data_IF_335973004828
#
_entry.id   IF_335973004828
#
_cell.length_a   1.000
_cell.length_b   1.000
_cell.length_c   1.000
_cell.angle_alpha   90.00
_cell.angle_beta   90.00
_cell.angle_gamma   90.00
#
_symmetry.space_group_name_H-M   'P 1'
#
loop_
_entity.id
_entity.type
_entity.pdbx_description
1 polymer ?
#
# COMPACT_ATOMS: atom_id res chain seq x y z
N UNK A 1 24.25 53.67 -6.02
CA UNK A 1 25.65 52.94 -7.01
C UNK A 1 26.11 51.98 -5.60
N UNK A 2 25.68 50.50 -5.61
CA UNK A 2 26.27 49.44 -5.44
C UNK A 2 27.56 49.22 -4.85
N UNK A 3 27.04 49.09 -3.26
CA UNK A 3 27.64 47.52 -2.65
C UNK A 3 27.00 46.21 -2.57
N UNK A 4 27.45 45.14 -3.18
CA UNK A 4 26.34 43.78 -3.02
C UNK A 4 27.19 43.16 -1.57
N UNK A 5 26.37 42.27 -1.13
CA UNK A 5 26.66 40.49 -1.04
C UNK A 5 27.65 40.55 -0.05
N UNK A 6 27.50 40.50 1.36
CA UNK A 6 27.57 38.43 1.48
C UNK A 6 27.37 38.61 3.02
N UNK A 7 26.12 37.53 3.59
CA UNK A 7 25.19 37.12 4.53
C UNK A 7 25.76 35.90 4.29
N UNK A 8 26.88 35.75 5.16
CA UNK A 8 27.34 34.19 5.18
C UNK A 8 26.50 33.72 6.52
N UNK A 9 25.61 32.79 6.27
CA UNK A 9 25.00 32.21 7.39
C UNK A 9 25.53 30.90 7.41
N UNK A 10 26.42 30.77 8.49
CA UNK A 10 27.40 29.53 9.13
C UNK A 10 26.14 28.94 9.73
N UNK A 11 25.47 27.97 9.61
CA UNK A 11 24.48 26.96 9.77
C UNK A 11 25.74 25.91 10.41
N UNK A 12 25.88 25.89 12.16
CA UNK A 12 26.55 25.36 13.00
C UNK A 12 25.49 23.75 12.79
N UNK A 13 25.93 22.89 12.51
CA UNK A 13 25.74 21.43 13.08
C UNK A 13 26.32 21.35 14.61
N UNK A 14 24.98 20.83 14.93
CA UNK A 14 24.68 20.33 16.32
C UNK A 14 22.98 19.82 16.65
N UNK A 15 22.82 18.68 15.87
CA UNK A 15 21.92 18.02 16.83
C UNK A 15 22.53 16.37 16.54
N UNK A 16 23.82 15.93 17.33
CA UNK A 16 24.12 14.81 17.75
C UNK A 16 22.88 14.68 19.42
N UNK A 17 21.86 14.81 18.99
CA UNK A 17 21.14 14.03 20.14
C UNK A 17 21.38 12.39 20.11
N UNK A 18 22.05 11.79 21.00
CA UNK A 18 21.94 10.25 21.44
C UNK A 18 20.61 10.08 21.63
N UNK A 19 19.73 9.54 20.88
CA UNK A 19 18.34 8.98 21.15
C UNK A 19 18.96 7.50 22.24
N UNK A 20 19.18 7.77 23.16
CA UNK A 20 19.39 6.86 23.98
C UNK A 20 17.79 6.09 24.47
N UNK A 21 17.70 4.75 24.08
CA UNK A 21 16.43 4.25 24.37
C UNK A 21 15.70 4.22 25.84
N UNK A 22 14.57 4.44 25.74
CA UNK A 22 13.79 4.49 27.06
C UNK A 22 12.63 4.76 26.25
N UNK A 23 11.65 4.35 25.63
CA UNK A 23 10.46 3.61 25.09
C UNK A 23 9.98 2.57 25.39
N UNK A 24 9.83 1.28 25.93
CA UNK A 24 8.89 0.32 26.27
C UNK A 24 7.51 0.49 25.79
N UNK A 25 7.18 0.65 24.54
CA UNK A 25 6.17 0.68 24.11
C UNK A 25 6.06 -0.65 23.99
N UNK A 26 5.22 -1.97 23.94
CA UNK A 26 5.28 -2.68 23.69
C UNK A 26 4.25 -2.60 22.15
N UNK A 27 5.37 -2.92 20.90
CA UNK A 27 4.76 -2.67 19.97
C UNK A 27 3.53 -3.90 19.81
N UNK A 28 2.48 -3.60 19.82
CA UNK A 28 1.31 -4.49 19.65
C UNK A 28 1.82 -5.53 18.36
N UNK A 29 2.00 -6.86 18.35
CA UNK A 29 2.10 -7.95 17.76
C UNK A 29 2.29 -7.55 16.37
N UNK A 30 3.01 -7.60 15.39
CA UNK A 30 2.58 -7.51 13.85
C UNK A 30 1.26 -8.76 13.85
N UNK A 31 0.41 -7.67 12.75
CA UNK A 31 -0.92 -8.36 12.47
C UNK A 31 -0.74 -9.24 11.23
N UNK A 32 -0.98 -10.46 11.57
CA UNK A 32 -1.34 -11.51 10.62
C UNK A 32 -1.80 -10.98 9.01
N UNK A 33 -1.00 -11.74 7.91
CA UNK A 33 -2.23 -11.49 6.84
C UNK A 33 -3.77 -11.20 6.78
N UNK A 34 -4.13 -12.55 7.72
CA UNK A 34 -5.83 -12.37 7.86
C UNK A 34 -6.38 -11.27 8.89
N UNK A 35 -6.00 -10.49 9.43
CA UNK A 35 -6.19 -9.84 10.58
C UNK A 35 -6.09 -8.30 9.36
N UNK A 36 -5.05 -7.80 9.07
CA UNK A 36 -4.99 -6.79 8.23
C UNK A 36 -5.63 -7.16 6.67
N UNK A 37 -6.52 -8.29 6.05
CA UNK A 37 -7.58 -8.95 4.95
C UNK A 37 -8.27 -7.72 5.48
N UNK A 38 -8.92 -8.55 6.76
CA UNK A 38 -10.50 -8.47 7.31
C UNK A 38 -10.35 -7.09 7.76
N UNK A 39 -9.48 -5.71 8.68
CA UNK A 39 -9.40 -4.69 8.44
C UNK A 39 -9.62 -3.78 7.64
N UNK A 40 -8.96 -4.16 6.45
CA UNK A 40 -9.03 -3.35 4.84
C UNK A 40 -10.50 -3.79 5.05
N UNK A 41 -11.12 -4.73 4.55
CA UNK A 41 -12.63 -5.18 4.36
C UNK A 41 -13.29 -4.22 5.17
N UNK A 42 -13.30 -4.32 6.08
CA UNK A 42 -14.26 -3.15 7.54
C UNK A 42 -13.78 -2.14 6.73
N UNK A 43 -12.66 -1.61 6.46
CA UNK A 43 -12.73 -0.12 5.99
C UNK A 43 -13.48 0.20 4.88
N UNK A 44 -13.25 -0.97 3.69
CA UNK A 44 -13.83 -0.59 2.42
C UNK A 44 -15.47 -0.86 2.16
N UNK A 45 -16.40 -1.60 3.26
CA UNK A 45 -16.83 -1.60 4.14
C UNK A 45 -17.98 -0.39 4.19
N UNK A 46 -17.03 0.49 4.80
CA UNK A 46 -17.44 1.56 5.62
C UNK A 46 -17.57 2.90 4.74
N UNK A 47 -16.26 2.56 3.35
CA UNK A 47 -16.13 3.37 2.82
C UNK A 47 -16.56 3.38 1.37
N UNK A 48 -17.44 2.35 0.79
CA UNK A 48 -17.90 2.42 -0.46
C UNK A 48 -19.33 1.78 -0.02
N UNK A 49 -19.38 1.73 1.12
CA UNK A 49 -21.36 1.26 1.48
C UNK A 49 -21.37 -0.52 0.93
N UNK A 50 -20.20 -1.27 0.84
CA UNK A 50 -20.50 -2.63 0.76
C UNK A 50 -21.78 -2.92 0.81
N UNK A 51 -22.86 -4.33 0.06
CA UNK A 51 -23.27 -4.96 1.00
C UNK A 51 -22.58 -6.31 1.47
N UNK A 52 -23.61 -7.10 2.57
CA UNK A 52 -22.83 -7.99 3.55
C UNK A 52 -22.05 -9.04 2.39
N UNK A 53 -22.69 -9.48 1.25
CA UNK A 53 -22.08 -10.15 0.64
C UNK A 53 -20.87 -9.65 -0.35
N UNK A 54 -20.92 -8.62 -0.53
CA UNK A 54 -19.83 -7.81 -1.51
C UNK A 54 -18.74 -7.39 -0.14
N UNK A 55 -18.58 -7.29 1.49
CA UNK A 55 -17.75 -7.42 2.17
C UNK A 55 -17.14 -8.62 2.69
N UNK A 56 -18.02 -10.18 2.39
CA UNK A 56 -17.84 -11.28 2.44
C UNK A 56 -16.89 -11.79 1.21
N UNK A 57 -16.95 -11.19 -0.45
CA UNK A 57 -16.32 -11.09 -1.28
C UNK A 57 -15.01 -10.82 -1.12
N UNK A 58 -14.91 -9.45 -0.87
CA UNK A 58 -13.88 -8.48 -0.46
C UNK A 58 -12.79 -9.23 0.48
N UNK A 59 -13.19 -9.73 1.58
CA UNK A 59 -12.70 -10.41 2.96
C UNK A 59 -11.73 -11.13 2.14
N UNK A 60 -12.57 -12.16 2.10
CA UNK A 60 -12.31 -13.65 0.78
C UNK A 60 -10.66 -13.40 0.12
N UNK A 61 -11.23 -12.35 -1.01
CA UNK A 61 -9.78 -12.09 -1.45
C UNK A 61 -8.81 -11.34 -1.02
N UNK A 62 -9.41 -10.35 -0.35
CA UNK A 62 -7.77 -9.85 0.71
C UNK A 62 -7.24 -10.66 1.42
N UNK A 63 -7.98 -11.64 2.11
CA UNK A 63 -7.37 -12.65 2.65
C UNK A 63 -6.64 -13.68 1.88
N UNK A 64 -6.83 -14.20 0.61
CA UNK A 64 -6.35 -14.72 -0.25
C UNK A 64 -4.46 -13.61 -0.15
N UNK A 65 -5.08 -12.52 -0.94
CA UNK A 65 -4.02 -11.97 -1.76
C UNK A 65 -2.95 -11.62 -0.47
N UNK A 66 -3.22 -11.18 0.76
CA UNK A 66 -2.06 -10.83 1.81
C UNK A 66 -1.28 -11.96 2.29
N UNK A 67 -1.65 -13.45 2.28
CA UNK A 67 -1.47 -14.57 2.59
C UNK A 67 -0.01 -14.60 1.48
N UNK A 68 -0.67 -14.62 -0.25
CA UNK A 68 0.00 -15.18 -1.09
C UNK A 68 1.09 -13.61 -1.39
N UNK A 69 0.79 -12.64 -1.31
CA UNK A 69 2.12 -11.32 -0.61
C UNK A 69 2.98 -11.56 0.01
N UNK A 70 2.45 -12.11 1.32
CA UNK A 70 3.24 -12.38 2.19
C UNK A 70 4.86 -13.38 1.91
N UNK A 71 3.71 -14.55 1.70
CA UNK A 71 4.93 -15.68 1.08
C UNK A 71 5.63 -15.55 0.25
N UNK A 72 5.07 -14.81 -0.67
CA UNK A 72 6.07 -13.87 -1.89
C UNK A 72 7.06 -13.20 -1.54
N UNK A 73 6.58 -12.30 -0.21
CA UNK A 73 7.79 -10.98 -0.04
C UNK A 73 9.06 -12.33 1.10
N UNK A 74 8.56 -12.95 2.01
CA UNK A 74 9.28 -14.21 2.43
C UNK A 74 10.16 -15.16 1.62
N UNK A 75 9.79 -15.78 0.61
CA UNK A 75 10.81 -16.04 -0.45
C UNK A 75 11.64 -15.71 -1.16
N UNK A 76 11.16 -14.06 -1.25
CA UNK A 76 12.06 -13.08 -2.12
C UNK A 76 13.37 -12.93 -0.87
N UNK A 77 12.54 -12.66 0.20
CA UNK A 77 13.72 -12.57 1.27
C UNK A 77 15.05 -13.45 1.50
N UNK A 78 14.64 -14.88 1.60
CA UNK A 78 15.32 -15.79 1.72
C UNK A 78 16.34 -16.41 0.54
N UNK A 79 15.41 -15.69 -0.72
CA UNK A 79 16.35 -15.80 -1.86
C UNK A 79 18.01 -15.01 -1.86
N UNK A 80 17.64 -13.53 -0.69
CA UNK A 80 18.30 -12.58 -0.81
C UNK A 80 18.41 -11.31 -1.90
N UNK A 81 17.08 -11.45 -1.81
CA UNK A 81 16.68 -10.55 -3.13
C UNK A 81 16.65 -8.78 -2.54
N UNK A 82 17.38 -8.38 -2.64
CA UNK A 82 17.53 -6.94 -1.90
C UNK A 82 16.81 -5.72 -2.76
N UNK A 83 16.67 -5.80 -3.91
CA UNK A 83 15.89 -4.99 -5.10
C UNK A 83 14.96 -4.31 -5.07
N UNK A 84 14.83 -3.47 -4.42
CA UNK A 84 13.36 -2.59 -4.04
C UNK A 84 12.52 -2.36 -5.01
N UNK A 85 12.76 -2.73 -6.38
CA UNK A 85 12.09 -2.41 -7.83
C UNK A 85 11.48 -3.73 -8.13
N UNK A 86 12.03 -5.11 -7.46
CA UNK A 86 11.68 -6.23 -7.51
C UNK A 86 10.54 -6.62 -6.78
N UNK A 87 10.95 -5.86 -5.38
CA UNK A 87 9.57 -5.61 -4.48
C UNK A 87 8.65 -5.37 -4.88
N UNK A 88 8.58 -4.06 -5.36
CA UNK A 88 7.51 -3.19 -5.93
C UNK A 88 7.09 -3.30 -7.11
N UNK A 89 7.40 -4.42 -7.86
CA UNK A 89 7.15 -5.12 -9.31
C UNK A 89 6.12 -6.23 -8.69
N UNK A 90 6.34 -7.19 -7.64
CA UNK A 90 5.53 -8.06 -6.98
C UNK A 90 4.45 -7.19 -6.20
N UNK A 91 4.48 -6.22 -5.63
CA UNK A 91 3.39 -5.83 -4.66
C UNK A 91 2.42 -5.01 -5.65
N UNK A 92 2.75 -4.44 -6.80
CA UNK A 92 1.76 -4.19 -8.16
C UNK A 92 1.66 -5.08 -8.75
N UNK A 93 1.70 -6.41 -9.15
CA UNK A 93 1.25 -7.74 -9.37
C UNK A 93 -0.32 -7.61 -8.40
N UNK A 94 0.27 -8.02 -7.45
CA UNK A 94 -0.54 -8.11 -6.46
C UNK A 94 -2.00 -7.26 -6.13
N UNK A 95 -1.83 -6.00 -6.50
CA UNK A 95 -2.62 -4.71 -6.46
C UNK A 95 -3.48 -5.37 -7.47
N UNK A 96 -2.75 -5.50 -8.93
CA UNK A 96 -3.63 -5.58 -9.92
C UNK A 96 -4.57 -6.66 -9.97
N UNK A 97 -4.69 -8.08 -9.36
CA UNK A 97 -5.11 -9.11 -9.01
C UNK A 97 -6.33 -8.40 -8.17
N UNK A 98 -5.86 -7.50 -7.37
CA UNK A 98 -7.12 -7.07 -6.32
C UNK A 98 -7.90 -5.73 -7.31
N UNK A 99 -7.48 -4.96 -8.00
CA UNK A 99 -8.33 -4.84 -8.83
C UNK A 99 -8.94 -5.20 -9.95
N UNK A 100 -8.38 -6.01 -10.32
CA UNK A 100 -9.43 -7.29 -10.88
C UNK A 100 -10.41 -8.18 -10.50
N UNK A 101 -10.51 -8.32 -9.35
CA UNK A 101 -11.35 -8.94 -8.49
C UNK A 101 -12.22 -8.13 -7.89
N UNK A 102 -11.69 -6.96 -7.54
CA UNK A 102 -13.22 -5.52 -6.96
C UNK A 102 -13.48 -5.59 -8.07
N UNK A 103 -13.55 -4.87 -9.17
CA UNK A 103 -14.19 -4.72 -10.50
C UNK A 103 -15.36 -5.54 -10.80
N UNK A 104 -15.21 -6.98 -10.22
CA UNK A 104 -16.48 -7.76 -10.55
C UNK A 104 -17.45 -8.34 -9.20
N UNK A 105 -16.83 -7.39 -8.36
CA UNK A 105 -17.53 -7.43 -6.78
C UNK A 105 -18.30 -6.48 -6.78
N UNK A 106 -17.89 -4.61 -7.06
CA UNK A 106 -18.22 -3.53 -6.72
C UNK A 106 -19.44 -3.03 -7.94
N UNK A 107 -20.18 -2.46 -7.83
CA UNK A 107 -20.77 -1.55 -8.97
C UNK A 107 -19.76 -0.75 -9.34
N UNK A 108 -20.10 -0.38 -10.61
CA UNK A 108 -19.49 0.67 -11.46
C UNK A 108 -19.04 1.84 -10.38
N UNK A 109 -19.83 2.58 -9.94
CA UNK A 109 -19.86 3.99 -8.74
C UNK A 109 -18.96 3.45 -7.76
N UNK A 110 -18.96 2.46 -6.53
CA UNK A 110 -18.38 1.50 -5.53
C UNK A 110 -17.02 1.42 -6.12
N UNK A 111 -16.58 0.72 -7.49
CA UNK A 111 -15.51 0.69 -8.31
C UNK A 111 -14.56 2.04 -8.43
N UNK A 112 -14.83 2.72 -9.08
CA UNK A 112 -14.49 4.47 -9.32
C UNK A 112 -14.45 5.15 -8.43
N UNK A 113 -15.06 4.90 -7.00
CA UNK A 113 -14.53 5.15 -5.98
C UNK A 113 -13.35 4.43 -5.23
N UNK A 114 -13.30 3.45 -5.53
CA UNK A 114 -12.19 2.57 -4.81
C UNK A 114 -11.21 3.06 -5.51
N UNK A 115 -10.77 3.21 -6.97
CA UNK A 115 -9.70 3.35 -7.99
C UNK A 115 -9.24 5.01 -7.44
N UNK A 116 -10.18 5.94 -7.30
CA UNK A 116 -9.78 7.09 -7.07
C UNK A 116 -8.70 7.23 -5.13
N UNK A 117 -9.98 6.19 -4.25
CA UNK A 117 -9.05 6.74 -3.20
C UNK A 117 -7.53 5.84 -2.69
N UNK A 118 -7.56 4.61 -3.87
CA UNK A 118 -6.37 4.28 -4.14
C UNK A 118 -5.32 4.79 -4.56
N UNK A 119 -5.73 5.75 -4.95
CA UNK A 119 -4.69 6.18 -6.31
C UNK A 119 -4.49 5.84 -7.51
N UNK A 120 -4.96 4.60 -7.88
CA UNK A 120 -4.94 3.58 -9.01
C UNK A 120 -5.84 4.27 -10.05
N UNK A 121 -6.55 5.27 -10.23
CA UNK A 121 -7.32 5.01 -11.44
C UNK A 121 -6.52 5.02 -12.32
N UNK A 122 -5.63 5.89 -12.61
CA UNK A 122 -4.48 5.88 -13.98
C UNK A 122 -4.18 4.95 -14.41
N UNK A 123 -3.49 3.83 -13.42
CA UNK A 123 -2.87 2.75 -13.38
C UNK A 123 -3.90 1.48 -14.50
N UNK A 124 -4.80 1.66 -13.48
CA UNK A 124 -6.13 0.46 -14.15
C UNK A 124 -6.32 0.58 -15.49
N UNK A 125 -6.63 2.35 -15.93
CA UNK A 125 -6.77 2.67 -17.33
C UNK A 125 -5.51 2.23 -18.30
N UNK A 126 -4.60 2.53 -18.08
CA UNK A 126 -3.56 2.20 -18.60
C UNK A 126 -3.32 0.30 -19.06
N UNK A 127 -3.89 -0.07 -17.69
CA UNK A 127 -3.74 -1.75 -18.10
C UNK A 127 -4.77 -1.88 -18.96
N UNK A 128 -6.08 -1.57 -18.74
CA UNK A 128 -7.10 -2.03 -19.66
C UNK A 128 -6.84 -1.66 -21.04
N UNK A 129 -6.02 -0.54 -21.23
CA UNK A 129 -5.83 -0.35 -22.58
C UNK A 129 -4.80 -0.76 -23.40
N UNK A 130 -4.02 -1.53 -22.36
CA UNK A 130 -2.70 -2.70 -23.06
C UNK A 130 -3.12 -3.61 -22.95
N UNK A 131 -4.21 -4.40 -22.35
CA UNK A 131 -5.04 -5.22 -23.05
C UNK A 131 -6.13 -4.99 -23.93
N UNK A 132 -6.67 -4.38 -24.36
CA UNK A 132 -7.17 -4.16 -25.49
C UNK A 132 -6.64 -3.99 -26.75
N UNK A 133 -5.17 -4.21 -26.76
CA UNK A 133 -4.77 -4.32 -28.12
C UNK A 133 -3.77 -5.49 -28.35
#
# INVERSE_FOLDING_TARGET
>A
MKTSKLLILTVTILFFSPFIYGQNQEQPPPKSPVELASEQADKLQRDLNLKDYQLFLVDSVLQRNFTDLTAKVEEMRVAGIQARETYKTVQDKFAAKIDDAFEKIFDKDQFLKYLKMSGRLKINKKNKEAQAK
#
